data_IF_747173569617
#
_entry.id   IF_747173569617
#
_cell.length_a   1.000
_cell.length_b   1.000
_cell.length_c   1.000
_cell.angle_alpha   90.00
_cell.angle_beta   90.00
_cell.angle_gamma   90.00
#
_symmetry.space_group_name_H-M   'P 1'
#
loop_
_entity.id
_entity.type
_entity.pdbx_description
1 polymer ?
#
# COMPACT_ATOMS: atom_id res chain seq x y z
N UNK A 1 37.22 13.01 -2.83
CA UNK A 1 37.63 11.50 -3.08
C UNK A 1 36.89 10.33 -3.35
N UNK A 2 36.89 10.29 -1.87
CA UNK A 2 36.03 8.84 -1.15
C UNK A 2 34.50 8.96 -1.93
N UNK A 3 34.08 10.27 -2.25
CA UNK A 3 32.39 10.50 -1.92
C UNK A 3 32.54 10.10 -3.80
N UNK A 4 33.33 11.18 -4.46
CA UNK A 4 33.43 10.98 -6.01
C UNK A 4 33.71 9.17 -6.36
N UNK A 5 34.41 8.61 -5.80
CA UNK A 5 34.05 7.06 -6.19
C UNK A 5 33.37 6.48 -5.45
N UNK A 6 32.93 6.23 -4.66
CA UNK A 6 31.74 5.63 -4.12
C UNK A 6 30.24 5.96 -5.25
N UNK A 7 30.24 7.41 -5.88
CA UNK A 7 29.02 8.28 -6.91
C UNK A 7 29.75 7.19 -8.01
N UNK A 8 31.16 7.34 -8.96
CA UNK A 8 31.02 6.56 -9.62
C UNK A 8 30.60 5.02 -10.02
N UNK A 9 31.53 4.26 -8.61
CA UNK A 9 30.68 2.72 -8.23
C UNK A 9 29.69 2.72 -8.49
N UNK A 10 28.72 3.41 -7.60
CA UNK A 10 27.24 3.33 -7.50
C UNK A 10 26.59 3.13 -9.09
N UNK A 11 26.91 4.67 -10.37
CA UNK A 11 26.58 4.98 -11.29
C UNK A 11 27.23 3.59 -12.44
N UNK A 12 28.34 2.70 -12.22
CA UNK A 12 28.63 2.09 -12.83
C UNK A 12 27.83 0.52 -12.74
N UNK A 13 27.50 0.53 -11.30
CA UNK A 13 26.65 -0.85 -10.55
C UNK A 13 25.17 -0.67 -11.57
N UNK A 14 24.88 0.56 -11.31
CA UNK A 14 23.61 0.85 -11.97
C UNK A 14 23.52 0.83 -13.13
N UNK A 15 24.38 1.17 -14.17
CA UNK A 15 24.37 0.65 -15.59
C UNK A 15 24.37 -0.78 -15.73
N UNK A 16 25.03 -1.96 -14.57
CA UNK A 16 25.24 -3.35 -14.57
C UNK A 16 23.86 -3.61 -14.59
N UNK A 17 22.74 -3.39 -14.21
CA UNK A 17 21.68 -3.43 -13.82
C UNK A 17 21.37 -3.62 -12.30
N UNK A 18 22.08 -3.17 -11.58
CA UNK A 18 21.99 -3.45 -9.65
C UNK A 18 21.11 -1.91 -9.52
N UNK A 19 20.33 -2.25 -8.58
CA UNK A 19 18.93 -1.41 -8.41
C UNK A 19 17.75 -1.78 -9.19
N UNK A 20 17.38 -2.58 -10.44
CA UNK A 20 16.66 -2.32 -11.18
C UNK A 20 15.91 -4.01 -10.29
N UNK A 21 14.17 -4.09 -11.14
CA UNK A 21 13.68 -4.86 -10.56
C UNK A 21 13.92 -6.18 -10.58
N UNK A 22 15.09 -6.79 -11.12
CA UNK A 22 15.28 -7.92 -12.02
C UNK A 22 16.58 -8.37 -11.23
N UNK A 23 16.91 -7.58 -10.30
CA UNK A 23 18.64 -7.63 -9.23
C UNK A 23 18.31 -6.28 -8.47
N UNK A 24 17.66 -6.24 -7.30
CA UNK A 24 17.11 -5.63 -6.55
C UNK A 24 18.60 -5.27 -5.22
N UNK A 25 19.16 -3.77 -5.34
CA UNK A 25 19.73 -3.89 -3.99
C UNK A 25 18.76 -4.76 -2.62
N UNK A 26 20.19 -5.48 -1.93
CA UNK A 26 20.52 -6.44 -1.02
C UNK A 26 19.98 -5.32 0.48
N UNK A 27 18.43 -5.54 0.95
CA UNK A 27 18.19 -4.46 2.23
C UNK A 27 18.89 -4.89 3.39
N UNK A 28 19.87 -4.22 3.71
CA UNK A 28 20.86 -4.76 5.33
C UNK A 28 22.03 -5.99 4.73
N UNK A 29 22.16 -5.83 3.18
CA UNK A 29 23.03 -7.12 3.33
C UNK A 29 22.14 -8.44 3.04
N UNK A 30 20.97 -8.90 3.57
CA UNK A 30 20.62 -9.76 3.44
C UNK A 30 20.46 -10.53 1.79
N UNK A 31 20.72 -11.73 1.65
CA UNK A 31 20.22 -11.97 0.20
C UNK A 31 19.24 -13.52 0.55
N UNK A 32 18.12 -13.28 0.14
CA UNK A 32 17.16 -14.16 0.29
C UNK A 32 17.47 -15.72 -0.19
N UNK A 33 18.07 -15.89 -1.34
CA UNK A 33 18.14 -17.42 -1.75
C UNK A 33 19.63 -17.76 -0.73
N UNK A 34 20.77 -16.94 -0.30
CA UNK A 34 21.56 -17.91 0.50
C UNK A 34 21.05 -18.08 1.45
N UNK A 35 20.32 -17.33 2.45
CA UNK A 35 19.73 -17.19 3.83
C UNK A 35 19.08 -18.74 3.60
N UNK A 36 17.68 -18.50 2.20
CA UNK A 36 16.98 -19.81 2.03
C UNK A 36 17.33 -20.76 2.36
N UNK A 37 18.50 -21.44 1.43
CA UNK A 37 19.35 -22.41 1.66
C UNK A 37 20.63 -22.72 2.61
N UNK A 38 20.93 -22.30 3.59
CA UNK A 38 21.23 -22.23 4.70
C UNK A 38 20.45 -22.80 5.75
N UNK A 39 19.11 -22.02 5.72
CA UNK A 39 17.97 -22.84 6.76
C UNK A 39 17.62 -24.24 6.12
N UNK A 40 17.61 -24.21 4.64
CA UNK A 40 17.49 -26.07 4.24
C UNK A 40 18.10 -26.97 4.40
N UNK A 41 19.35 -26.20 4.53
CA UNK A 41 20.79 -27.21 4.75
C UNK A 41 20.62 -27.91 6.40
N UNK A 42 20.16 -26.40 7.32
CA UNK A 42 20.51 -26.89 8.47
C UNK A 42 19.08 -27.35 8.98
N UNK A 43 18.14 -27.26 8.53
CA UNK A 43 16.93 -27.93 9.01
C UNK A 43 16.31 -26.82 10.14
N UNK A 44 16.69 -25.90 10.09
CA UNK A 44 16.35 -25.09 11.44
C UNK A 44 15.39 -23.31 10.50
N UNK A 45 14.47 -23.22 10.91
CA UNK A 45 13.63 -22.06 10.23
C UNK A 45 14.49 -20.76 10.74
N UNK A 46 14.02 -19.72 9.61
CA UNK A 46 14.76 -18.64 9.79
C UNK A 46 14.30 -17.72 10.75
N UNK A 47 15.36 -17.21 11.47
CA UNK A 47 14.70 -16.23 12.46
C UNK A 47 15.70 -14.83 11.92
N UNK A 48 15.13 -14.14 11.76
CA UNK A 48 15.42 -12.64 11.20
C UNK A 48 16.37 -11.70 12.40
N UNK A 49 17.43 -11.44 12.34
CA UNK A 49 18.34 -10.71 13.34
C UNK A 49 18.46 -9.38 13.01
N UNK A 50 18.28 -8.91 11.85
CA UNK A 50 17.91 -7.43 11.94
C UNK A 50 16.56 -6.60 11.91
N UNK A 51 15.09 -7.75 11.79
CA UNK A 51 14.06 -7.23 12.27
C UNK A 51 13.38 -8.42 13.48
N UNK A 52 13.93 -8.60 14.75
CA UNK A 52 13.53 -9.85 15.61
C UNK A 52 12.18 -9.92 15.88
N UNK A 53 11.52 -10.94 16.11
CA UNK A 53 10.13 -10.72 16.65
C UNK A 53 10.10 -10.73 17.82
N UNK A 54 10.44 -9.51 18.63
CA UNK A 54 9.94 -8.80 19.75
C UNK A 54 10.09 -7.67 20.04
N UNK A 55 9.32 -6.95 20.81
CA UNK A 55 9.09 -5.33 21.28
C UNK A 55 9.49 -4.08 20.53
N UNK A 56 10.92 -4.04 19.80
CA UNK A 56 11.71 -3.28 19.22
C UNK A 56 10.90 -3.42 17.92
N UNK A 57 10.81 -4.21 17.30
CA UNK A 57 10.09 -4.61 15.71
C UNK A 57 8.42 -4.31 15.91
N UNK A 58 7.60 -4.08 17.41
CA UNK A 58 6.33 -3.43 17.45
C UNK A 58 6.57 -1.80 17.34
N UNK A 59 7.46 -1.18 18.39
CA UNK A 59 7.33 0.24 18.47
C UNK A 59 8.49 0.70 19.57
N UNK A 60 8.06 2.27 20.02
CA UNK A 60 9.00 2.30 20.79
C UNK A 60 7.98 3.63 21.42
N UNK A 61 7.03 3.67 21.54
CA UNK A 61 5.89 4.92 22.15
C UNK A 61 4.67 4.16 22.33
N UNK A 62 3.76 3.93 21.64
CA UNK A 62 2.43 3.36 21.55
C UNK A 62 2.38 1.99 21.75
N UNK A 63 3.44 1.45 20.92
CA UNK A 63 3.60 0.15 20.30
C UNK A 63 5.29 -0.69 21.56
N UNK A 64 5.21 0.52 22.23
CA UNK A 64 6.82 0.26 22.61
C UNK A 64 6.68 -0.59 24.20
N UNK A 65 7.98 -1.19 24.51
CA UNK A 65 8.20 -2.25 25.53
C UNK A 65 6.93 -2.05 26.62
N UNK A 66 6.32 -2.33 27.33
CA UNK A 66 5.81 -2.27 28.57
C UNK A 66 4.21 -1.40 28.52
N UNK A 67 4.23 -0.92 27.08
CA UNK A 67 2.84 -0.09 26.52
C UNK A 67 1.83 -1.27 26.52
N UNK A 68 0.84 -1.13 27.72
CA UNK A 68 -0.79 -1.25 27.62
C UNK A 68 -0.93 -2.14 26.36
N UNK A 69 -0.66 -1.64 25.18
CA UNK A 69 -1.38 -2.11 23.90
C UNK A 69 -0.73 -3.50 23.43
N UNK A 70 0.96 -3.65 23.58
CA UNK A 70 1.28 -4.32 23.45
C UNK A 70 1.53 -5.77 24.44
N UNK A 71 0.30 -5.69 25.48
CA UNK A 71 0.86 -6.76 26.42
C UNK A 71 -0.32 -7.90 25.68
N UNK A 72 0.37 -9.24 26.01
CA UNK A 72 -0.92 -10.35 25.60
C UNK A 72 -0.45 -10.64 23.69
N UNK A 73 0.86 -9.92 23.16
CA UNK A 73 1.19 -9.72 21.93
C UNK A 73 2.28 -11.38 22.10
N UNK A 74 1.43 -12.27 21.43
CA UNK A 74 2.66 -13.24 21.24
C UNK A 74 3.42 -13.28 19.52
N UNK A 75 4.13 -13.59 18.99
CA UNK A 75 4.29 -13.85 17.57
C UNK A 75 4.89 -15.60 17.78
N UNK A 76 3.92 -15.74 15.92
CA UNK A 76 3.59 -16.66 15.72
C UNK A 76 4.18 -16.82 14.18
N UNK A 77 4.22 -18.07 13.47
CA UNK A 77 4.42 -17.91 12.12
C UNK A 77 3.19 -18.76 11.55
N UNK A 78 2.47 -18.86 10.55
CA UNK A 78 1.43 -19.02 9.50
C UNK A 78 1.36 -20.65 10.13
N UNK A 79 2.20 -21.20 10.18
CA UNK A 79 2.38 -22.95 10.24
C UNK A 79 1.92 -23.26 11.46
N UNK A 80 1.76 -22.46 12.76
CA UNK A 80 1.36 -22.36 14.16
C UNK A 80 -0.19 -21.89 14.23
N UNK A 81 -0.52 -20.98 12.97
CA UNK A 81 -1.97 -20.30 13.32
C UNK A 81 -2.77 -20.91 12.44
N UNK A 82 -2.34 -21.94 11.30
CA UNK A 82 -3.38 -22.86 10.59
C UNK A 82 -2.85 -23.95 10.04
N UNK A 83 -3.79 -25.20 9.49
CA UNK A 83 -2.77 -26.41 9.34
C UNK A 83 -2.00 -26.46 8.16
N UNK A 84 -2.53 -25.45 7.25
CA UNK A 84 -2.52 -25.49 5.99
C UNK A 84 -1.98 -23.83 5.61
N UNK A 85 -1.13 -23.12 5.66
CA UNK A 85 -0.98 -21.79 5.41
C UNK A 85 -0.44 -21.82 4.08
N UNK A 86 -1.30 -20.83 3.01
CA UNK A 86 -1.12 -20.34 2.06
C UNK A 86 -0.33 -19.05 1.86
N UNK A 87 0.10 -18.98 0.59
CA UNK A 87 1.09 -17.71 0.86
C UNK A 87 -0.22 -16.64 -0.14
N UNK A 88 -0.35 -17.18 -1.32
CA UNK A 88 -1.61 -16.61 -2.09
C UNK A 88 -2.38 -17.90 -2.42
N UNK A 89 -4.11 -17.59 -2.33
CA UNK A 89 -5.12 -18.12 -2.45
C UNK A 89 -5.81 -17.79 -3.63
N UNK A 90 -5.78 -18.62 -4.89
CA UNK A 90 -6.74 -18.12 -6.04
C UNK A 90 -6.47 -17.02 -6.53
N UNK A 91 -5.35 -16.24 -6.31
CA UNK A 91 -4.61 -14.85 -7.06
C UNK A 91 -4.90 -13.50 -5.60
N UNK A 92 -3.68 -12.85 -6.06
CA UNK A 92 -4.28 -12.18 -4.62
C UNK A 92 -4.65 -10.56 -5.30
N UNK A 93 -6.25 -10.23 -4.47
CA UNK A 93 -6.76 -9.58 -4.67
C UNK A 93 -7.10 -8.58 -3.81
N UNK A 94 -7.94 -7.49 -3.83
CA UNK A 94 -8.07 -6.38 -2.98
C UNK A 94 -8.41 -6.81 -1.58
N UNK A 95 -9.46 -7.82 -1.37
CA UNK A 95 -10.24 -8.42 -0.44
C UNK A 95 -9.14 -9.08 0.71
N UNK A 96 -7.97 -9.38 0.20
CA UNK A 96 -6.87 -10.11 0.98
C UNK A 96 -6.44 -8.90 1.51
N UNK A 97 -6.46 -7.74 1.65
CA UNK A 97 -6.36 -6.98 2.44
C UNK A 97 -7.60 -6.16 3.65
N UNK A 98 -7.17 -6.60 4.88
CA UNK A 98 -8.32 -5.84 5.85
C UNK A 98 -7.26 -5.69 6.87
N UNK A 99 -7.83 -3.87 7.39
CA UNK A 99 -6.89 -3.59 8.60
C UNK A 99 -7.06 -4.40 9.70
N UNK A 100 -6.27 -3.97 10.66
CA UNK A 100 -6.41 -4.92 12.15
C UNK A 100 -6.00 -3.45 12.96
N UNK A 101 -5.31 -3.62 13.80
CA UNK A 101 -5.29 -2.55 15.44
C UNK A 101 -3.79 -1.87 14.99
N UNK A 102 -3.69 -1.52 13.56
CA UNK A 102 -2.40 -0.11 13.14
C UNK A 102 -3.33 1.08 12.25
N UNK A 103 -2.82 2.06 12.49
CA UNK A 103 -3.32 3.47 12.09
C UNK A 103 -2.33 3.51 10.26
N UNK A 104 -2.26 2.22 9.83
CA UNK A 104 -2.03 2.48 8.27
C UNK A 104 -2.91 2.16 7.25
N UNK A 105 -4.20 2.80 7.23
CA UNK A 105 -4.91 2.85 6.33
C UNK A 105 -4.07 3.18 4.94
N UNK A 106 -3.47 4.25 4.92
CA UNK A 106 -2.49 5.00 3.52
C UNK A 106 -2.26 4.06 3.11
N UNK A 107 -1.30 2.65 3.83
CA UNK A 107 -0.81 1.59 2.89
C UNK A 107 -1.34 0.87 2.56
N UNK A 108 -2.56 0.30 3.47
CA UNK A 108 -3.36 -0.64 2.97
C UNK A 108 -4.25 -0.14 1.48
N UNK A 109 -4.37 0.96 1.61
CA UNK A 109 -5.18 1.36 0.46
C UNK A 109 -4.25 1.50 -0.71
N UNK A 110 -2.91 1.39 -0.72
CA UNK A 110 -1.80 1.77 -1.76
C UNK A 110 -1.77 0.21 -2.52
N UNK A 111 -1.34 -1.10 -1.08
CA UNK A 111 -1.63 -2.10 -1.53
C UNK A 111 -2.73 -2.67 -2.40
N UNK A 112 -3.85 -2.46 -1.71
CA UNK A 112 -5.46 -2.69 -2.51
C UNK A 112 -5.00 -2.16 -3.81
N UNK A 113 -5.02 -0.85 -4.22
CA UNK A 113 -4.88 -0.49 -5.25
C UNK A 113 -3.93 -1.44 -6.26
N UNK A 114 -2.37 -1.93 -5.73
CA UNK A 114 -1.41 -2.70 -6.36
C UNK A 114 -2.20 -3.92 -6.87
N UNK A 115 -3.20 -4.74 -6.03
CA UNK A 115 -3.40 -5.88 -6.35
C UNK A 115 -4.88 -5.82 -7.84
N UNK A 116 -4.59 -4.31 -8.31
CA UNK A 116 -5.97 -4.23 -10.01
C UNK A 116 -4.57 -4.48 -10.80
N UNK A 117 -3.34 -3.95 -10.57
CA UNK A 117 -2.30 -5.20 -11.62
C UNK A 117 -1.20 -6.28 -11.48
N UNK A 118 -1.74 -6.82 -11.59
CA UNK A 118 -0.98 -8.24 -11.42
C UNK A 118 0.19 -8.14 -11.86
N UNK A 119 0.88 -7.63 -12.90
CA UNK A 119 2.13 -7.12 -13.02
C UNK A 119 2.90 -6.38 -12.41
N UNK A 120 2.18 -5.46 -11.59
CA UNK A 120 2.71 -4.40 -10.29
C UNK A 120 2.87 -4.91 -9.47
N UNK A 121 1.89 -5.78 -8.84
CA UNK A 121 1.73 -6.74 -8.18
C UNK A 121 3.41 -7.51 -7.44
N UNK A 122 3.41 -8.23 -8.73
CA UNK A 122 4.83 -9.29 -8.83
C UNK A 122 5.84 -8.46 -8.85
N UNK A 123 6.14 -7.33 -9.09
CA UNK A 123 7.48 -6.98 -9.04
C UNK A 123 7.81 -6.45 -7.32
N UNK A 124 6.64 -6.67 -6.08
CA UNK A 124 6.67 -6.22 -4.81
C UNK A 124 6.53 -7.47 -4.70
N UNK A 125 6.10 -8.65 -4.86
CA UNK A 125 5.55 -9.61 -4.25
C UNK A 125 6.19 -11.15 -5.32
N UNK A 126 7.30 -10.96 -4.95
CA UNK A 126 7.72 -12.48 -6.02
C UNK A 126 7.13 -13.72 -5.61
N UNK A 127 6.80 -14.24 -6.89
CA UNK A 127 6.29 -15.73 -6.77
C UNK A 127 7.13 -16.80 -6.26
N UNK A 128 8.00 -16.83 -6.02
CA UNK A 128 9.14 -18.01 -5.55
C UNK A 128 8.97 -18.51 -4.27
N UNK A 129 8.33 -18.47 -3.89
CA UNK A 129 7.84 -18.73 -2.45
C UNK A 129 6.78 -19.08 -2.11
N UNK A 130 6.55 -19.80 -1.02
CA UNK A 130 5.49 -20.50 -0.78
C UNK A 130 5.84 -21.07 0.60
N UNK A 131 4.65 -21.82 1.43
CA UNK A 131 4.72 -22.57 2.15
C UNK A 131 4.17 -24.16 2.52
N UNK A 132 4.25 -24.37 0.57
CA UNK A 132 4.77 -25.74 0.76
C UNK A 132 5.80 -26.50 0.04
N UNK A 133 6.46 -25.69 -0.73
CA UNK A 133 7.72 -25.96 -1.25
C UNK A 133 9.03 -25.03 -0.92
N UNK A 134 10.36 -25.45 -0.98
CA UNK A 134 11.59 -24.98 0.12
C UNK A 134 11.19 -23.74 1.14
N UNK A 135 10.08 -24.26 1.81
CA UNK A 135 9.64 -23.53 3.32
C UNK A 135 10.98 -23.49 3.92
N UNK A 136 11.35 -22.81 4.45
CA UNK A 136 12.22 -22.35 4.95
C UNK A 136 11.98 -21.54 6.51
N UNK A 137 10.79 -20.67 6.51
CA UNK A 137 10.48 -19.64 7.11
C UNK A 137 10.85 -18.51 7.04
N UNK A 138 11.60 -17.83 6.06
CA UNK A 138 11.80 -16.71 5.31
C UNK A 138 11.24 -16.59 4.03
N UNK A 139 10.84 -14.82 3.92
CA UNK A 139 10.01 -14.38 2.61
C UNK A 139 11.13 -13.04 2.58
N UNK A 140 10.74 -12.87 0.87
CA UNK A 140 11.15 -11.41 0.81
C UNK A 140 9.83 -10.94 -0.23
N UNK A 141 10.20 -9.37 -0.53
CA UNK A 141 9.57 -8.14 -0.99
C UNK A 141 10.25 -7.28 -1.47
N UNK A 142 9.98 -7.12 -2.63
CA UNK A 142 10.61 -5.20 -2.91
C UNK A 142 9.71 -4.34 -2.78
N UNK A 143 10.51 -2.87 -2.54
CA UNK A 143 10.41 -1.35 -2.87
C UNK A 143 10.70 -1.10 -3.96
N UNK A 144 10.23 0.03 -3.86
CA UNK A 144 10.82 1.37 -4.36
C UNK A 144 11.72 2.38 -3.74
N UNK A 145 13.12 2.44 -3.15
CA UNK A 145 13.52 3.48 -2.34
C UNK A 145 14.47 4.30 -2.92
N UNK A 146 14.92 5.68 -3.30
CA UNK A 146 15.73 6.42 -3.41
C UNK A 146 16.50 6.17 -4.79
N UNK A 147 15.56 5.72 -6.13
CA UNK A 147 15.51 5.19 -7.34
C UNK A 147 16.27 4.02 -7.40
N UNK A 148 16.07 3.54 -7.00
CA UNK A 148 16.40 1.64 -6.83
C UNK A 148 15.12 0.90 -6.19
N UNK A 149 15.49 -0.80 -6.99
CA UNK A 149 14.85 -1.33 -6.32
C UNK A 149 15.25 -2.14 -5.11
N UNK A 150 14.64 -2.14 -4.06
CA UNK A 150 15.53 -3.04 -2.71
C UNK A 150 14.91 -4.14 -2.27
N UNK A 151 15.49 -5.30 -1.80
CA UNK A 151 14.54 -6.72 -1.83
C UNK A 151 15.23 -6.67 -0.10
N UNK A 152 13.74 -6.58 0.42
CA UNK A 152 13.71 -6.62 2.10
C UNK A 152 13.44 -8.06 2.52
N UNK A 153 14.46 -8.85 3.26
CA UNK A 153 13.99 -10.80 3.62
C UNK A 153 13.16 -10.40 5.11
N UNK A 154 12.22 -11.25 5.48
CA UNK A 154 11.72 -11.40 6.82
C UNK A 154 12.34 -12.83 7.08
N UNK A 155 11.69 -12.99 8.49
CA UNK A 155 11.28 -14.52 8.98
C UNK A 155 9.74 -14.86 8.94
N UNK A 156 8.97 -15.38 8.67
CA UNK A 156 7.91 -15.40 8.96
C UNK A 156 6.94 -15.37 10.46
N UNK A 157 7.33 -14.85 11.17
CA UNK A 157 6.82 -14.60 12.29
C UNK A 157 6.21 -13.06 12.79
N UNK A 158 4.71 -13.48 12.95
CA UNK A 158 3.89 -12.50 13.10
C UNK A 158 3.41 -12.13 14.28
N UNK A 159 2.87 -10.73 14.36
CA UNK A 159 2.24 -10.40 15.61
C UNK A 159 0.79 -10.98 15.40
N UNK A 160 0.49 -11.44 16.82
CA UNK A 160 -0.80 -12.35 17.62
C UNK A 160 -1.36 -11.87 18.46
N UNK A 161 -2.47 -11.26 18.79
CA UNK A 161 -3.45 -11.48 19.80
C UNK A 161 -4.31 -12.13 20.07
N UNK A 162 -4.53 -13.34 21.22
CA UNK A 162 -5.55 -13.74 21.29
C UNK A 162 -5.73 -14.97 19.88
N UNK A 163 -4.49 -15.57 19.50
CA UNK A 163 -4.55 -16.42 18.58
C UNK A 163 -4.82 -15.96 16.67
N UNK A 164 -5.00 -14.38 16.80
CA UNK A 164 -5.13 -13.85 15.67
C UNK A 164 -4.16 -13.09 15.16
N UNK A 165 -4.30 -12.56 13.99
CA UNK A 165 -2.80 -11.84 13.90
C UNK A 165 -3.46 -10.36 13.74
N UNK A 166 -2.42 -9.56 14.18
CA UNK A 166 -2.98 -8.29 15.06
C UNK A 166 -3.15 -7.24 13.91
N UNK A 167 -2.32 -7.14 13.28
CA UNK A 167 -2.01 -6.24 11.85
C UNK A 167 -3.17 -6.66 10.58
N UNK A 168 -2.72 -6.05 9.66
CA UNK A 168 -2.94 -6.45 8.07
C UNK A 168 -3.30 -8.24 8.32
N UNK A 169 -4.50 -8.76 7.41
CA UNK A 169 -4.87 -9.57 7.06
C UNK A 169 -5.55 -10.15 6.28
N UNK A 170 -5.89 -11.18 5.43
CA UNK A 170 -6.52 -11.78 4.95
C UNK A 170 -7.71 -12.09 5.51
N UNK A 171 -9.24 -11.89 4.84
CA UNK A 171 -10.37 -12.48 4.70
C UNK A 171 -10.32 -13.96 5.10
N UNK A 172 -9.13 -14.47 3.77
CA UNK A 172 -9.21 -16.05 4.04
C UNK A 172 -7.99 -16.17 5.42
N UNK A 173 -8.43 -16.82 6.19
CA UNK A 173 -8.11 -17.04 7.36
C UNK A 173 -6.55 -17.89 7.35
N UNK A 174 -5.90 -18.63 6.22
CA UNK A 174 -4.91 -19.56 5.59
C UNK A 174 -3.91 -18.71 4.90
N UNK A 175 -4.20 -17.59 4.59
CA UNK A 175 -3.68 -16.56 3.09
C UNK A 175 -2.93 -15.61 3.57
N UNK A 176 -1.49 -15.26 3.67
CA UNK A 176 -0.50 -14.38 4.61
C UNK A 176 0.21 -14.00 3.89
N UNK A 177 0.18 -13.75 2.31
CA UNK A 177 0.69 -12.71 1.70
C UNK A 177 1.15 -11.26 1.90
N UNK A 178 0.10 -10.64 2.54
CA UNK A 178 -0.59 -9.26 2.90
C UNK A 178 0.24 -9.13 4.19
N UNK A 179 -0.39 -9.89 4.91
CA UNK A 179 0.53 -9.83 6.18
C UNK A 179 2.01 -10.08 6.44
N UNK A 180 2.76 -10.53 5.27
CA UNK A 180 3.95 -10.81 5.33
C UNK A 180 4.37 -9.42 4.22
N UNK A 181 4.34 -9.26 3.31
CA UNK A 181 4.04 -7.37 2.83
C UNK A 181 4.28 -6.33 3.75
N UNK A 182 3.22 -6.22 4.57
CA UNK A 182 2.92 -5.27 5.98
C UNK A 182 4.37 -5.37 6.89
N UNK A 183 4.94 -6.51 7.29
CA UNK A 183 6.33 -6.49 7.93
C UNK A 183 7.06 -6.56 7.45
N UNK A 184 7.37 -6.95 5.91
CA UNK A 184 8.28 -6.40 4.98
C UNK A 184 8.72 -4.84 5.03
N UNK A 185 7.69 -4.15 5.29
CA UNK A 185 7.28 -2.33 5.09
C UNK A 185 7.57 -1.72 5.97
N UNK A 186 7.08 -2.38 7.46
CA UNK A 186 7.71 -2.26 8.81
C UNK A 186 9.15 -2.39 9.09
N UNK A 187 9.98 -3.79 8.41
CA UNK A 187 11.26 -3.36 9.04
C UNK A 187 11.80 -2.34 7.97
N UNK A 188 11.23 -1.63 6.90
CA UNK A 188 12.12 -1.46 6.18
C UNK A 188 12.07 0.12 6.56
N UNK A 189 10.89 0.50 7.33
CA UNK A 189 10.70 1.81 8.06
C UNK A 189 10.88 1.98 9.62
N UNK A 190 11.77 0.57 10.05
CA UNK A 190 11.82 0.46 11.88
C UNK A 190 11.17 -0.21 12.34
N UNK A 191 9.72 0.09 12.58
CA UNK A 191 8.97 -0.81 13.02
C UNK A 191 7.58 -0.48 12.70
N UNK A 192 6.24 -1.60 13.34
CA UNK A 192 5.11 -1.19 12.62
C UNK A 192 4.61 -0.17 13.51
N UNK A 193 4.93 0.43 14.49
CA UNK A 193 4.22 1.57 15.19
C UNK A 193 4.70 2.94 14.06
N UNK A 194 5.62 2.77 13.12
CA UNK A 194 6.54 3.61 12.17
C UNK A 194 5.35 4.05 11.26
N UNK A 195 4.35 3.20 11.34
CA UNK A 195 3.49 2.90 9.95
C UNK A 195 2.02 3.50 10.01
N UNK A 196 2.11 3.89 11.39
CA UNK A 196 1.10 4.19 12.09
C UNK A 196 1.35 6.33 11.27
N UNK A 197 -0.10 6.68 10.39
CA UNK A 197 0.06 7.63 10.04
C UNK A 197 0.82 7.89 8.74
N UNK A 198 0.76 8.09 7.43
CA UNK A 198 1.39 8.78 6.48
C UNK A 198 0.73 8.81 5.15
N UNK A 199 1.24 9.01 3.95
CA UNK A 199 0.77 9.16 2.60
C UNK A 199 0.29 8.31 1.98
N UNK A 200 -0.65 8.11 0.87
CA UNK A 200 -0.87 6.87 0.23
C UNK A 200 0.13 7.14 -1.26
N UNK A 201 0.20 8.65 -1.19
CA UNK A 201 1.39 8.75 -2.21
C UNK A 201 2.77 8.17 -2.24
N UNK A 202 2.99 8.20 -0.80
CA UNK A 202 4.07 7.22 -0.40
C UNK A 202 4.32 5.98 -0.50
N UNK A 203 3.16 5.33 -0.47
CA UNK A 203 3.14 3.75 -0.30
C UNK A 203 2.98 3.83 -2.33
N UNK A 204 2.50 4.51 -2.67
CA UNK A 204 2.38 4.08 -4.40
C UNK A 204 3.55 4.25 -4.73
N UNK A 205 4.55 5.09 -4.19
CA UNK A 205 5.77 5.11 -4.97
C UNK A 205 6.52 4.30 -4.53
N UNK A 206 6.83 3.80 -3.33
CA UNK A 206 7.41 2.51 -3.12
C UNK A 206 7.14 1.44 -3.26
N UNK A 207 5.69 1.11 -4.14
CA UNK A 207 5.65 0.09 -4.90
C UNK A 207 5.30 0.16 -6.18
N UNK A 208 6.24 1.22 -7.29
CA UNK A 208 5.97 1.50 -8.53
C UNK A 208 7.26 2.21 -8.86
N UNK A 209 7.51 2.93 -8.33
CA UNK A 209 8.35 4.10 -8.35
C UNK A 209 7.94 5.02 -9.46
N UNK A 210 6.43 5.53 -9.52
CA UNK A 210 6.04 6.04 -10.02
C UNK A 210 5.67 7.44 -9.81
N UNK A 211 5.04 8.75 -10.49
CA UNK A 211 5.29 9.87 -10.18
C UNK A 211 3.59 10.10 -9.58
N UNK A 212 3.46 10.65 -8.86
CA UNK A 212 2.11 10.92 -7.98
C UNK A 212 1.82 12.79 -8.27
N UNK A 213 0.86 12.70 -8.37
CA UNK A 213 -0.08 13.92 -8.64
C UNK A 213 -1.39 13.77 -7.27
N UNK A 214 -1.53 15.20 -6.76
CA UNK A 214 -3.03 15.38 -6.32
C UNK A 214 -3.75 16.10 -6.88
N UNK A 215 -5.29 16.18 -6.65
CA UNK A 215 -5.89 17.04 -7.03
C UNK A 215 -7.16 17.18 -5.86
N UNK A 216 -7.73 18.89 -5.48
CA UNK A 216 -7.79 19.24 -4.24
C UNK A 216 -9.85 19.27 -4.76
N UNK A 217 -10.63 18.17 -4.54
CA UNK A 217 -12.01 18.14 -4.65
C UNK A 217 -12.79 19.03 -4.72
N UNK A 218 -12.62 20.43 -3.99
CA UNK A 218 -13.21 21.25 -3.90
C UNK A 218 -12.77 22.19 -4.99
N UNK A 219 -11.99 22.21 -6.16
CA UNK A 219 -12.07 23.01 -7.01
C UNK A 219 -11.64 22.18 -8.15
N UNK A 220 -12.54 20.45 -8.51
CA UNK A 220 -11.86 19.85 -9.81
C UNK A 220 -11.53 20.64 -10.96
N UNK A 221 -11.02 20.11 -11.69
CA UNK A 221 -10.85 20.30 -13.03
C UNK A 221 -11.85 19.79 -13.85
N UNK A 222 -12.75 20.42 -14.65
CA UNK A 222 -13.88 19.96 -15.45
C UNK A 222 -13.88 18.46 -16.10
N UNK A 223 -12.86 17.84 -16.48
CA UNK A 223 -12.63 17.06 -16.99
C UNK A 223 -11.41 15.71 -16.36
N UNK A 224 -11.96 16.24 -14.88
CA UNK A 224 -11.10 14.80 -13.78
C UNK A 224 -12.48 13.52 -14.16
N UNK A 225 -13.18 13.31 -13.84
CA UNK A 225 -13.53 11.71 -14.63
C UNK A 225 -12.82 11.24 -15.69
N UNK A 226 -12.49 11.81 -16.32
CA UNK A 226 -11.40 11.20 -17.80
C UNK A 226 -10.32 11.43 -17.29
N UNK A 227 -9.84 12.04 -16.59
CA UNK A 227 -8.47 11.81 -15.90
C UNK A 227 -8.18 10.36 -15.19
N UNK A 228 -9.15 10.39 -14.31
CA UNK A 228 -9.44 8.86 -13.57
C UNK A 228 -9.34 7.85 -14.47
N UNK A 229 -10.44 7.95 -15.19
CA UNK A 229 -11.08 6.74 -16.27
C UNK A 229 -10.04 6.73 -17.30
N UNK A 230 -8.31 7.54 -17.28
CA UNK A 230 -7.29 7.30 -18.63
C UNK A 230 -6.45 7.17 -17.07
N UNK A 231 -5.90 7.00 -15.78
CA UNK A 231 -5.10 6.69 -15.21
C UNK A 231 -5.24 4.87 -14.83
N UNK A 232 -6.82 4.84 -14.34
CA UNK A 232 -7.20 3.49 -14.16
C UNK A 232 -6.34 2.91 -15.72
N UNK A 233 -7.17 2.51 -16.79
CA UNK A 233 -7.00 2.31 -17.86
C UNK A 233 -5.59 2.35 -18.10
N UNK A 234 -4.59 3.10 -17.46
CA UNK A 234 -3.06 2.73 -17.50
C UNK A 234 -2.61 1.94 -16.60
N UNK A 235 -3.24 1.73 -15.79
CA UNK A 235 -2.74 0.79 -14.30
C UNK A 235 -1.77 1.51 -13.06
N UNK A 236 -2.64 2.88 -13.26
CA UNK A 236 -2.42 4.12 -12.36
C UNK A 236 -2.85 3.40 -11.42
N UNK A 237 -2.06 3.92 -9.82
CA UNK A 237 -2.55 3.42 -8.47
C UNK A 237 -2.89 4.81 -8.63
N UNK A 238 -4.61 4.77 -7.49
CA UNK A 238 -5.67 6.17 -7.46
C UNK A 238 -6.06 5.45 -5.71
N UNK A 239 -5.73 6.36 -4.71
CA UNK A 239 -6.47 6.81 -3.63
C UNK A 239 -7.13 7.73 -3.58
N UNK A 240 -8.22 8.31 -2.46
CA UNK A 240 -8.83 9.61 -1.79
C UNK A 240 -9.12 9.38 -0.69
N UNK A 241 -9.01 10.51 0.11
CA UNK A 241 -9.30 10.91 1.50
C UNK A 241 -10.46 11.84 1.33
N UNK A 242 -10.56 11.89 3.35
CA UNK A 242 -11.78 13.12 3.35
C UNK A 242 -10.53 14.04 4.40
N UNK A 243 -10.76 15.28 4.21
CA UNK A 243 -10.06 16.28 5.11
C UNK A 243 -10.82 15.97 6.47
N UNK A 244 -10.32 16.26 7.52
CA UNK A 244 -10.63 16.62 8.89
C UNK A 244 -10.38 17.64 9.37
N UNK A 245 -11.47 18.72 10.38
CA UNK A 245 -11.16 19.78 10.59
C UNK A 245 -10.40 19.75 12.04
N UNK A 246 -10.41 18.63 12.40
CA UNK A 246 -9.52 18.72 13.42
C UNK A 246 -8.70 16.85 14.32
N UNK A 247 -8.03 16.59 15.35
CA UNK A 247 -7.71 15.64 15.21
C UNK A 247 -8.51 14.90 15.94
N UNK A 248 -9.68 15.34 16.58
CA UNK A 248 -10.85 14.65 17.19
C UNK A 248 -11.82 13.89 16.19
N UNK A 249 -11.99 14.22 14.80
CA UNK A 249 -12.75 14.32 13.79
C UNK A 249 -12.02 12.81 12.87
N UNK A 250 -10.70 12.58 13.03
CA UNK A 250 -9.91 11.46 12.77
C UNK A 250 -10.98 10.05 12.81
N UNK A 251 -10.88 9.34 11.67
CA UNK A 251 -11.65 8.16 12.02
C UNK A 251 -13.09 8.45 12.31
N UNK A 252 -13.92 9.63 12.56
CA UNK A 252 -15.21 9.74 12.65
C UNK A 252 -15.68 9.17 11.13
N UNK A 253 -17.03 8.47 11.25
CA UNK A 253 -17.79 8.04 10.84
C UNK A 253 -18.99 9.08 10.33
N UNK A 254 -19.27 9.52 9.17
CA UNK A 254 -20.62 10.19 8.57
C UNK A 254 -22.05 9.69 8.68
N UNK A 255 -23.00 10.55 8.18
CA UNK A 255 -24.21 9.81 8.57
C UNK A 255 -24.62 8.98 6.93
N UNK A 256 -23.33 8.85 6.31
CA UNK A 256 -23.87 7.89 5.10
C UNK A 256 -22.51 7.10 4.98
N UNK A 257 -21.74 6.75 6.27
CA UNK A 257 -21.25 5.68 6.43
C UNK A 257 -19.45 5.90 5.81
N UNK A 258 -19.29 7.30 5.84
CA UNK A 258 -17.69 7.50 4.95
C UNK A 258 -17.03 7.68 6.14
N UNK A 259 -15.85 7.28 6.19
CA UNK A 259 -14.76 7.83 7.35
C UNK A 259 -13.79 8.90 6.94
N UNK A 260 -13.81 9.58 7.99
CA UNK A 260 -12.91 10.96 7.40
C UNK A 260 -11.49 10.66 8.33
N UNK A 261 -10.68 11.52 7.39
CA UNK A 261 -8.97 11.26 7.38
C UNK A 261 -8.14 9.84 7.47
N UNK A 262 -8.96 9.19 6.56
CA UNK A 262 -9.26 7.40 6.22
C UNK A 262 -8.56 7.45 4.80
N UNK A 263 -8.19 6.87 4.31
CA UNK A 263 -7.59 6.92 2.88
C UNK A 263 -8.15 5.54 2.51
N UNK A 264 -8.99 5.70 0.99
CA UNK A 264 -9.93 5.08 0.40
C UNK A 264 -9.02 4.51 -1.18
N UNK A 265 -9.11 3.40 -1.67
CA UNK A 265 -8.83 2.81 -2.93
C UNK A 265 -9.76 3.50 -3.68
N UNK A 266 -9.35 4.08 -4.82
CA UNK A 266 -9.90 4.06 -6.40
C UNK A 266 -10.05 2.68 -6.86
N UNK A 267 -10.89 1.91 -7.11
CA UNK A 267 -10.82 0.50 -8.07
C UNK A 267 -11.26 0.56 -9.28
N UNK A 268 -12.45 1.50 -9.52
CA UNK A 268 -13.27 1.59 -10.87
C UNK A 268 -13.63 2.53 -11.81
N UNK A 269 -14.13 2.76 -12.49
CA UNK A 269 -15.32 4.07 -12.99
C UNK A 269 -16.20 3.62 -13.88
N UNK A 270 -17.02 3.71 -13.77
CA UNK A 270 -18.18 3.25 -15.05
C UNK A 270 -19.14 4.56 -15.29
N UNK A 271 -19.75 4.30 -16.87
CA UNK A 271 -20.65 4.93 -17.08
C UNK A 271 -21.95 4.37 -17.50
N UNK A 272 -23.05 4.43 -16.60
CA UNK A 272 -24.32 3.66 -17.26
C UNK A 272 -25.67 4.81 -17.64
N UNK A 273 -26.43 4.22 -18.38
CA UNK A 273 -27.71 4.66 -18.62
C UNK A 273 -28.77 4.69 -17.68
N UNK A 274 -28.74 5.85 -16.58
CA UNK A 274 -29.82 6.03 -16.17
C UNK A 274 -31.05 7.12 -16.44
N UNK A 275 -32.14 6.29 -16.77
CA UNK A 275 -33.15 7.28 -17.18
C UNK A 275 -33.19 7.95 -18.33
N UNK A 276 -32.51 6.92 -18.95
CA UNK A 276 -32.06 8.03 -20.74
C UNK A 276 -30.97 9.17 -20.49
N UNK A 277 -29.87 8.91 -19.52
CA UNK A 277 -29.10 9.99 -19.06
C UNK A 277 -28.00 9.49 -18.52
N UNK A 278 -26.61 9.39 -19.06
CA UNK A 278 -25.33 8.79 -18.89
C UNK A 278 -24.66 9.53 -17.35
N UNK A 279 -24.69 8.43 -16.59
CA UNK A 279 -24.43 8.59 -15.09
C UNK A 279 -22.69 7.81 -14.58
N UNK A 280 -22.36 8.69 -14.56
CA UNK A 280 -20.83 8.86 -13.88
C UNK A 280 -20.80 8.22 -12.59
N UNK A 281 -20.16 6.97 -12.76
CA UNK A 281 -20.05 6.13 -11.01
C UNK A 281 -18.56 6.12 -11.04
N UNK A 282 -18.36 6.21 -9.44
CA UNK A 282 -17.09 5.47 -9.76
C UNK A 282 -16.95 4.66 -8.08
N UNK A 283 -15.62 3.64 -8.33
CA UNK A 283 -15.93 2.67 -7.19
C UNK A 283 -14.88 2.65 -6.15
N UNK A 284 -15.15 2.48 -4.66
CA UNK A 284 -13.74 3.06 -3.99
C UNK A 284 -13.87 1.68 -2.91
N UNK A 285 -12.75 1.67 -2.51
CA UNK A 285 -12.63 0.47 -1.29
C UNK A 285 -11.86 1.29 0.45
N UNK A 286 -12.88 0.30 0.92
CA UNK A 286 -12.67 1.35 2.68
C UNK A 286 -11.43 -0.24 2.49
N UNK A 287 -10.40 0.02 3.38
CA UNK A 287 -9.29 -0.80 3.89
C UNK A 287 -9.64 -1.34 4.94
N UNK A 288 -10.47 -1.18 5.82
CA UNK A 288 -11.27 -2.21 6.64
C UNK A 288 -12.26 -3.56 6.26
N UNK A 289 -12.01 -3.05 4.69
CA UNK A 289 -12.81 -4.64 4.48
C UNK A 289 -14.71 -4.24 4.53
N UNK A 290 -14.99 -3.55 5.40
CA UNK A 290 -16.15 -2.90 6.07
C UNK A 290 -16.53 -1.77 6.23
N UNK A 291 -17.82 -1.33 6.88
CA UNK A 291 -17.85 0.06 6.21
C UNK A 291 -17.85 0.90 5.52
N UNK A 292 -19.16 0.82 4.35
CA UNK A 292 -19.66 1.20 3.19
C UNK A 292 -20.42 2.59 2.83
N UNK A 293 -20.57 3.16 2.01
CA UNK A 293 -21.34 3.97 1.74
C UNK A 293 -23.12 3.69 1.76
N UNK A 294 -23.49 4.59 2.05
CA UNK A 294 -24.82 4.01 2.06
C UNK A 294 -26.08 4.93 1.86
N UNK A 295 -25.62 6.07 0.84
CA UNK A 295 -25.93 6.74 -0.14
C UNK A 295 -26.55 5.87 -1.39
N UNK A 296 -26.56 7.04 -2.87
CA UNK A 296 -27.13 6.50 -3.87
C UNK A 296 -25.95 5.72 -4.50
N UNK A 297 -26.74 4.47 -4.90
CA UNK A 297 -25.49 3.31 -5.96
C UNK A 297 -24.86 2.84 -4.93
N UNK A 298 -25.19 3.11 -3.55
CA UNK A 298 -24.52 1.82 -2.53
C UNK A 298 -24.76 0.67 -2.88
N UNK A 299 -24.54 -0.58 -2.00
CA UNK A 299 -25.20 -1.63 -2.34
C UNK A 299 -26.82 -2.04 -1.70
N UNK A 300 -26.89 -2.80 -2.71
CA UNK A 300 -29.10 -2.83 -2.52
C UNK A 300 -30.05 -1.33 -2.43
N UNK A 301 -28.95 -0.21 -3.35
CA UNK A 301 -29.73 0.96 -3.78
C UNK A 301 -30.51 0.79 -4.81
N UNK A 302 -32.44 1.85 -4.58
CA UNK A 302 -32.87 1.12 -5.53
C UNK A 302 -32.15 2.02 -7.27
N UNK A 303 -31.55 2.87 -7.31
CA UNK A 303 -30.99 2.96 -8.64
C UNK A 303 -30.50 1.84 -9.64
N UNK A 304 -30.11 1.08 -8.94
CA UNK A 304 -29.64 -0.10 -9.98
C UNK A 304 -30.77 -0.69 -10.27
N UNK A 305 -31.91 -0.58 -9.68
CA UNK A 305 -32.83 -1.25 -10.77
C UNK A 305 -33.20 -0.39 -11.63
N UNK A 306 -32.83 0.59 -12.27
CA UNK A 306 -33.45 1.64 -13.45
C UNK A 306 -32.54 1.58 -14.53
N UNK A 307 -31.57 0.64 -14.58
CA UNK A 307 -30.11 0.54 -15.65
C UNK A 307 -30.40 -0.98 -16.27
N UNK A 308 -29.65 -1.15 -17.43
CA UNK A 308 -29.40 -2.41 -17.88
C UNK A 308 -29.30 -3.64 -16.80
N UNK A 309 -30.07 -4.69 -17.03
CA UNK A 309 -30.02 -5.75 -15.91
C UNK A 309 -28.51 -6.17 -16.47
N UNK A 310 -28.07 -6.62 -17.29
CA UNK A 310 -26.34 -7.45 -17.28
C UNK A 310 -25.45 -6.42 -16.63
N UNK A 311 -25.67 -5.24 -17.01
CA UNK A 311 -24.93 -4.44 -16.43
C UNK A 311 -24.79 -4.10 -15.00
N UNK A 312 -26.32 -3.98 -14.49
CA UNK A 312 -26.41 -4.04 -12.86
C UNK A 312 -25.76 -5.52 -12.37
N UNK A 313 -25.92 -6.50 -13.12
CA UNK A 313 -25.41 -8.02 -12.65
C UNK A 313 -23.53 -7.96 -12.66
N UNK A 314 -22.94 -7.11 -13.78
CA UNK A 314 -21.58 -6.90 -13.46
C UNK A 314 -21.33 -6.18 -12.23
N UNK A 315 -21.62 -4.98 -12.33
CA UNK A 315 -21.67 -4.11 -11.24
C UNK A 315 -21.83 -3.90 -9.66
N UNK A 316 -23.43 -4.37 -9.45
CA UNK A 316 -23.87 -4.52 -8.45
C UNK A 316 -23.21 -6.21 -7.59
N UNK A 317 -21.59 -5.79 -7.20
CA UNK A 317 -21.84 -7.20 -6.06
C UNK A 317 -22.00 -7.14 -4.93
N UNK A 318 -23.05 -7.33 -4.14
CA UNK A 318 -23.73 -7.09 -2.80
C UNK A 318 -22.73 -7.91 -2.10
N UNK A 319 -21.67 -7.45 -1.43
CA UNK A 319 -20.61 -8.19 -0.70
C UNK A 319 -20.29 -7.67 0.71
N UNK A 320 -20.28 -7.09 1.59
CA UNK A 320 -19.54 -7.02 3.00
C UNK A 320 -18.33 -6.96 2.20
N UNK A 321 -17.31 -6.40 1.49
CA UNK A 321 -16.11 -6.50 1.38
C UNK A 321 -15.42 -4.81 1.56
N UNK A 322 -15.88 -3.81 1.86
CA UNK A 322 -15.46 -2.54 2.03
C UNK A 322 -15.38 -1.96 0.37
N UNK A 323 -16.01 -2.69 -0.45
CA UNK A 323 -16.13 -1.98 -1.40
C UNK A 323 -17.19 -1.23 -2.45
N UNK A 324 -17.59 -0.03 -2.71
CA UNK A 324 -18.75 0.19 -3.13
C UNK A 324 -19.06 1.22 -4.53
N UNK A 325 -19.95 1.44 -4.71
CA UNK A 325 -19.98 2.59 -6.26
C UNK A 325 -20.72 3.75 -5.47
N UNK A 326 -20.66 4.35 -6.13
CA UNK A 326 -21.53 6.41 -5.78
C UNK A 326 -21.14 6.86 -7.11
N UNK A 327 -22.19 8.20 -7.47
CA UNK A 327 -21.99 8.56 -8.13
C UNK A 327 -20.60 9.58 -8.15
N UNK A 328 -20.72 10.27 -9.65
CA UNK A 328 -19.17 10.60 -9.42
C UNK A 328 -19.62 12.44 -8.80
N UNK A 329 -20.83 12.50 -9.01
CA UNK A 329 -21.29 13.86 -7.89
C UNK A 329 -21.24 14.33 -6.46
N UNK A 330 -21.45 12.95 -6.34
CA UNK A 330 -21.44 12.56 -4.69
C UNK A 330 -20.17 12.44 -4.28
N UNK A 331 -19.59 11.77 -4.87
CA UNK A 331 -17.88 11.77 -5.08
C UNK A 331 -17.33 13.14 -4.67
N UNK A 332 -17.32 14.01 -5.78
CA UNK A 332 -16.89 15.13 -5.49
C UNK A 332 -17.17 16.22 -4.13
N UNK A 333 -18.44 15.59 -4.05
CA UNK A 333 -19.07 16.47 -2.54
C UNK A 333 -18.45 16.17 -1.13
N UNK A 334 -18.18 14.74 -1.09
CA UNK A 334 -17.66 14.03 -0.04
C UNK A 334 -16.64 14.10 -0.10
N UNK A 335 -15.76 13.53 -0.56
CA UNK A 335 -14.27 13.76 -0.63
C UNK A 335 -13.68 15.00 -0.92
N UNK A 336 -12.40 15.01 -0.20
CA UNK A 336 -11.96 16.76 -0.40
C UNK A 336 -11.02 16.25 -0.92
N UNK A 337 -9.85 15.25 -1.15
CA UNK A 337 -8.25 14.70 -2.35
C UNK A 337 -8.75 13.66 -3.00
N UNK A 338 -8.56 13.59 -4.18
CA UNK A 338 -7.81 12.62 -5.12
C UNK A 338 -6.73 12.61 -5.27
N UNK A 339 -5.63 11.15 -5.02
CA UNK A 339 -4.04 10.92 -4.95
C UNK A 339 -3.89 10.16 -6.39
N UNK A 340 -3.26 10.18 -7.52
CA UNK A 340 -2.99 9.40 -8.70
C UNK A 340 -1.44 9.29 -8.73
N UNK A 341 -1.18 7.95 -8.65
CA UNK A 341 0.25 7.66 -9.24
C UNK A 341 0.24 6.95 -10.63
N UNK A 342 1.46 8.10 -11.16
CA UNK A 342 1.20 7.48 -12.83
C UNK A 342 2.46 6.83 -12.70
N UNK A 343 2.45 5.51 -13.78
CA UNK A 343 3.51 4.60 -13.69
C UNK A 343 4.83 5.41 -14.42
N UNK A 344 5.93 4.97 -13.96
CA UNK A 344 7.00 5.46 -14.44
C UNK A 344 7.54 4.97 -15.89
N UNK A 345 8.48 5.00 -16.73
CA UNK A 345 9.11 4.20 -17.92
C UNK A 345 9.50 2.96 -17.34
N UNK A 346 10.32 2.69 -16.23
CA UNK A 346 10.79 1.70 -15.46
C UNK A 346 9.86 0.34 -15.07
N UNK A 347 8.34 1.32 -14.79
CA UNK A 347 7.08 0.05 -14.61
C UNK A 347 5.82 -0.11 -15.80
N UNK A 348 6.46 0.82 -17.17
CA UNK A 348 6.08 0.38 -18.28
C UNK A 348 6.84 -0.46 -19.12
N UNK A 349 7.48 -1.21 -19.10
CA UNK A 349 7.94 -2.55 -20.09
C UNK A 349 7.52 -2.23 -20.85
N UNK A 350 6.75 -1.78 -22.16
CA UNK A 350 6.22 -1.90 -23.19
C UNK A 350 6.90 -0.37 -24.17
N UNK A 351 7.34 -0.84 -25.21
CA UNK A 351 8.08 0.37 -26.30
C UNK A 351 7.11 1.38 -26.83
N UNK A 352 5.86 1.47 -26.31
CA UNK A 352 4.80 2.51 -26.33
C UNK A 352 4.77 3.73 -26.00
N UNK A 353 5.50 4.79 -26.19
CA UNK A 353 5.07 6.47 -26.06
C UNK A 353 5.97 6.90 -24.86
N UNK A 354 6.65 7.08 -24.84
CA UNK A 354 7.76 8.30 -23.51
C UNK A 354 7.04 9.45 -23.86
N UNK A 355 6.09 9.19 -22.40
CA UNK A 355 5.39 10.89 -21.99
C UNK A 355 6.19 11.64 -21.15
N UNK A 356 7.07 10.59 -20.35
CA UNK A 356 7.51 11.41 -19.28
C UNK A 356 9.89 11.46 -19.38
N UNK A 357 9.87 12.27 -18.74
CA UNK A 357 11.13 12.37 -18.57
C UNK A 357 11.87 12.68 -17.12
N UNK A 358 12.49 11.33 -16.79
CA UNK A 358 12.81 11.31 -15.59
C UNK A 358 14.25 12.01 -15.46
N UNK A 359 14.22 13.60 -14.57
CA UNK A 359 15.90 13.92 -14.12
C UNK A 359 15.94 13.91 -12.70
N UNK A 360 16.61 13.06 -11.95
CA UNK A 360 17.05 12.73 -11.02
C UNK A 360 17.76 13.98 -10.27
N UNK A 361 17.67 14.73 -9.45
CA UNK A 361 18.33 15.58 -8.30
C UNK A 361 18.65 15.29 -7.20
N UNK A 362 19.70 14.45 -6.94
CA UNK A 362 20.66 14.45 -5.85
C UNK A 362 20.26 15.23 -4.53
N UNK A 363 19.90 15.37 -3.71
CA UNK A 363 20.27 16.20 -2.34
C UNK A 363 20.37 15.58 -1.12
N UNK A 364 20.47 16.79 -0.21
CA UNK A 364 20.80 16.32 0.94
C UNK A 364 20.29 17.20 2.24
N UNK A 365 19.61 16.96 3.21
CA UNK A 365 18.74 17.76 4.23
C UNK A 365 20.01 17.60 4.90
N UNK A 366 20.17 19.23 5.57
CA UNK A 366 21.25 19.13 6.15
C UNK A 366 20.74 19.69 7.05
N UNK A 367 21.16 19.49 8.55
CA UNK A 367 20.77 20.66 9.80
C UNK A 367 21.57 21.53 9.67
N UNK A 368 20.73 22.65 10.42
CA UNK A 368 21.11 24.20 10.05
C UNK A 368 21.30 24.83 8.87
N UNK A 369 21.56 23.93 7.55
CA UNK A 369 20.97 24.40 6.09
C UNK A 369 19.98 24.10 5.38
N UNK A 370 20.01 23.17 5.16
CA UNK A 370 18.63 23.01 4.02
C UNK A 370 17.61 21.92 4.90
N UNK A 371 17.24 21.92 6.01
CA UNK A 371 16.68 20.74 6.95
C UNK A 371 16.06 21.75 7.38
N UNK A 372 14.63 22.43 6.79
CA UNK A 372 13.73 22.90 7.61
C UNK A 372 13.06 22.39 8.60
N UNK A 373 12.88 21.49 9.08
CA UNK A 373 12.47 20.60 10.26
C UNK A 373 10.71 20.40 9.59
N UNK A 374 9.75 19.93 10.56
CA UNK A 374 8.71 19.61 10.38
C UNK A 374 7.66 20.62 10.77
N UNK A 375 6.41 21.14 10.04
CA UNK A 375 5.24 21.66 10.47
C UNK A 375 4.80 21.37 11.51
N UNK A 376 5.18 20.93 12.55
CA UNK A 376 4.15 19.77 13.19
C UNK A 376 5.09 20.72 14.99
N UNK A 377 6.09 21.72 14.48
CA UNK A 377 6.86 22.02 15.66
C UNK A 377 6.42 23.86 15.21
N UNK A 378 5.93 24.47 16.19
CA UNK A 378 5.84 25.92 15.98
C UNK A 378 7.37 26.80 16.01
N UNK A 379 7.92 27.48 15.89
CA UNK A 379 8.77 28.28 15.61
C UNK A 379 10.05 27.83 14.65
N UNK A 380 9.99 26.75 13.85
CA UNK A 380 10.80 26.46 13.10
C UNK A 380 10.74 27.08 12.13
N UNK A 381 11.30 28.15 11.47
CA UNK A 381 11.08 28.74 10.18
C UNK A 381 11.43 28.13 9.07
N UNK A 382 10.36 27.74 8.22
CA UNK A 382 10.76 27.09 6.85
C UNK A 382 11.66 28.41 5.72
N UNK A 383 12.88 27.75 5.77
CA UNK A 383 13.90 28.44 4.80
C UNK A 383 14.11 27.51 3.83
N UNK A 384 13.30 27.39 2.76
CA UNK A 384 13.26 26.36 1.36
C UNK A 384 12.84 27.47 0.82
N UNK A 385 13.99 27.96 -0.52
CA UNK A 385 13.99 28.65 -1.44
C UNK A 385 15.13 28.17 -2.34
N UNK A 386 14.44 27.64 -3.54
CA UNK A 386 14.80 27.33 -4.85
C UNK A 386 14.56 25.79 -5.08
#
# INVERSE_FOLDING_TARGET
MAALAAGLSKQRAAAEGLGSNQNAVKYLGQDFETLRKQCLNSGVLFKDPEFPACPSALGYRDLGPGSPQTQGIVWKRPTELCPNPQFIVGGATRTDIRQGDLGDCWLLAAIASLTLSEKLLYRVVPRDQSFQKNYAGIFHFQFWQYGEWVEVVIDDRLPTKNGQLLFLHSEEGNEFWSALLEKAYAKLNGSYEALTGGSTIEGFEDFTGGISEFYDLRKPPGNLYNIIRKALCAGSLLGCSIDVSSAAEAEATTRQKLVKGHAYSVTGVEEVDFHGRPEKLIRLRNPWGEVEWSGAWSDNAPEWNSIDPQKKEELDKRAEDGEFWMSFLDFLKQFSRLEICNLSLDSLSTEEVHKWNLVLFNGRWTRGSTAGGCQNYPGRVHRGSG
#
